data_IF_816395903717
#
_entry.id   IF_816395903717
#
_cell.length_a   1.000
_cell.length_b   1.000
_cell.length_c   1.000
_cell.angle_alpha   90.00
_cell.angle_beta   90.00
_cell.angle_gamma   90.00
#
_symmetry.space_group_name_H-M   'P 1'
#
loop_
_entity.id
_entity.type
_entity.pdbx_description
1 polymer ?
#
# COMPACT_ATOMS: atom_id res chain seq x y z
N UNK A 1 1.34 20.27 -22.98
CA UNK A 1 1.63 20.11 -21.77
C UNK A 1 0.88 20.56 -20.14
N UNK A 2 0.49 18.83 -20.25
CA UNK A 2 -0.37 18.83 -19.41
C UNK A 2 -0.29 18.95 -18.20
N UNK A 3 -0.82 20.16 -17.64
CA UNK A 3 -0.35 20.67 -15.79
C UNK A 3 -1.50 19.36 -15.02
N UNK A 4 -1.22 19.04 -14.16
CA UNK A 4 -1.39 18.37 -13.18
C UNK A 4 -1.37 16.90 -13.14
N UNK A 5 -0.23 16.25 -13.53
CA UNK A 5 0.04 14.46 -13.07
C UNK A 5 -0.04 15.22 -11.17
N UNK A 6 -0.74 14.97 -10.39
CA UNK A 6 -0.85 15.28 -9.03
C UNK A 6 0.17 14.28 -8.12
N UNK A 7 0.47 15.29 -7.22
CA UNK A 7 1.68 14.58 -6.43
C UNK A 7 0.61 14.16 -5.11
N UNK A 8 -0.23 13.40 -5.66
CA UNK A 8 -1.07 12.17 -4.79
C UNK A 8 -0.91 10.65 -4.75
N UNK A 9 -1.51 10.37 -2.79
CA UNK A 9 -0.85 9.15 -3.10
C UNK A 9 -1.65 8.16 -4.56
N UNK A 10 -0.85 6.87 -4.63
CA UNK A 10 -1.62 6.21 -5.55
C UNK A 10 -2.68 5.36 -4.82
N UNK A 11 -3.92 5.02 -5.24
CA UNK A 11 -5.02 4.25 -4.55
C UNK A 11 -5.18 3.81 -5.45
N UNK A 12 -5.37 2.11 -4.84
CA UNK A 12 -6.01 1.04 -5.02
C UNK A 12 -7.31 0.50 -4.57
N UNK A 13 -8.54 -0.65 -5.17
CA UNK A 13 -9.10 -1.22 -3.89
C UNK A 13 -8.78 -2.66 -4.31
N UNK A 14 -9.66 -3.18 -3.23
CA UNK A 14 -9.94 -4.85 -2.99
C UNK A 14 -11.32 -5.18 -2.62
N UNK A 15 -11.90 -6.28 -3.30
CA UNK A 15 -12.63 -7.10 -2.51
C UNK A 15 -13.11 -6.42 -1.39
N UNK A 16 -13.83 -6.32 -0.42
CA UNK A 16 -14.63 -6.66 1.32
C UNK A 16 -13.86 -8.00 1.31
N UNK A 17 -13.26 -7.60 2.92
CA UNK A 17 -12.83 -8.71 3.49
C UNK A 17 -11.26 -9.07 2.59
N UNK A 18 -10.97 -9.13 1.76
CA UNK A 18 -9.22 -9.17 1.12
C UNK A 18 -8.66 -9.84 2.13
N UNK A 19 -7.59 -10.85 2.09
CA UNK A 19 -6.52 -11.37 2.65
C UNK A 19 -5.31 -10.30 2.94
N UNK A 20 -4.79 -10.62 3.72
CA UNK A 20 -3.15 -9.45 3.46
C UNK A 20 -1.95 -9.97 2.51
N UNK A 21 -2.42 -11.60 1.89
CA UNK A 21 -1.36 -11.53 0.83
C UNK A 21 -2.11 -10.97 -0.67
N UNK A 22 -3.35 -10.78 -0.78
CA UNK A 22 -4.26 -10.18 -1.72
C UNK A 22 -4.30 -8.65 -1.58
N UNK A 23 -4.34 -7.61 -0.66
CA UNK A 23 -3.23 -6.51 -0.55
C UNK A 23 -2.42 -6.87 -0.80
N UNK A 24 -1.08 -7.47 -0.28
CA UNK A 24 0.17 -7.80 -0.42
C UNK A 24 0.53 -7.84 -2.31
N UNK A 25 -0.26 -8.04 -2.61
CA UNK A 25 -0.52 -8.30 -4.42
C UNK A 25 -0.47 -6.77 -5.04
N UNK A 26 -1.60 -6.47 -4.38
CA UNK A 26 -2.18 -5.29 -5.46
C UNK A 26 -1.14 -3.89 -4.38
N UNK A 27 -0.57 -4.06 -3.51
CA UNK A 27 0.59 -3.07 -3.43
C UNK A 27 1.87 -3.31 -4.50
N UNK A 28 1.99 -4.41 -4.59
CA UNK A 28 3.09 -4.35 -5.62
C UNK A 28 2.88 -4.49 -7.03
N UNK A 29 1.77 -4.31 -7.57
CA UNK A 29 1.22 -3.77 -8.76
C UNK A 29 1.58 -2.26 -9.25
N UNK A 30 1.31 -1.46 -7.51
CA UNK A 30 1.01 -0.33 -7.69
C UNK A 30 2.70 0.20 -7.71
N UNK A 31 3.45 -0.20 -6.66
CA UNK A 31 4.87 0.01 -7.31
C UNK A 31 5.83 0.34 -8.10
N UNK A 32 6.96 0.76 -8.59
CA UNK A 32 7.64 0.81 -9.73
C UNK A 32 8.42 -0.46 -9.79
N UNK A 33 8.86 -0.73 -10.68
CA UNK A 33 9.66 -2.27 -10.90
C UNK A 33 10.83 -2.50 -10.42
N UNK A 34 11.60 -1.54 -10.00
CA UNK A 34 12.50 -1.56 -8.79
C UNK A 34 12.25 -1.50 -7.59
N UNK A 35 10.89 -0.92 -7.35
CA UNK A 35 10.42 -1.07 -5.62
C UNK A 35 10.09 -2.31 -5.70
N UNK A 36 9.21 -3.02 -6.60
CA UNK A 36 8.63 -4.21 -6.41
C UNK A 36 10.04 -5.40 -6.42
N UNK A 37 10.93 -5.30 -7.17
CA UNK A 37 11.84 -5.94 -7.00
C UNK A 37 12.71 -5.84 -5.08
N UNK A 38 12.56 -5.04 -4.76
CA UNK A 38 13.39 -4.47 -3.41
C UNK A 38 12.53 -5.35 -2.14
N UNK A 39 11.38 -4.96 -2.40
CA UNK A 39 9.78 -5.50 -1.00
C UNK A 39 10.26 -6.65 -0.86
N UNK A 40 10.10 -6.64 0.94
CA UNK A 40 10.24 -7.91 0.78
C UNK A 40 8.86 -7.81 2.01
N UNK A 41 8.09 -9.14 1.65
CA UNK A 41 6.74 -8.96 2.70
C UNK A 41 7.12 -9.97 4.26
N UNK A 42 8.13 -10.35 4.37
CA UNK A 42 8.36 -10.81 5.54
C UNK A 42 8.73 -10.08 6.67
N UNK A 43 9.59 -8.75 6.10
CA UNK A 43 10.06 -7.75 6.40
C UNK A 43 8.96 -6.46 6.38
N UNK A 44 7.84 -6.61 5.93
CA UNK A 44 7.10 -5.68 6.18
C UNK A 44 6.48 -5.80 7.06
N UNK A 45 5.66 -4.45 7.35
CA UNK A 45 4.43 -4.12 8.71
C UNK A 45 3.02 -4.38 7.99
N UNK A 46 2.31 -5.26 9.21
CA UNK A 46 0.75 -5.46 8.97
C UNK A 46 0.20 -5.05 9.99
N UNK A 47 0.21 -3.66 10.44
CA UNK A 47 -0.61 -3.11 11.35
C UNK A 47 -2.05 -2.57 11.38
N UNK A 48 -2.69 -3.16 12.45
CA UNK A 48 -4.19 -2.91 12.93
C UNK A 48 -4.42 -2.10 14.08
N UNK A 49 -4.12 -0.52 13.98
CA UNK A 49 -3.91 0.39 14.91
C UNK A 49 -5.37 0.38 15.47
N UNK A 50 -5.66 0.60 16.92
CA UNK A 50 -6.86 0.58 17.59
C UNK A 50 -8.23 1.63 17.51
N UNK A 51 -7.51 2.53 16.06
CA UNK A 51 -8.33 3.71 15.81
C UNK A 51 -9.76 3.08 15.11
N UNK A 52 -9.23 1.76 14.44
CA UNK A 52 -10.11 1.08 13.33
C UNK A 52 -9.53 1.39 11.64
N UNK A 53 -7.81 1.48 11.54
CA UNK A 53 -7.68 2.04 10.45
C UNK A 53 -7.03 0.20 10.05
N UNK A 54 -6.16 0.13 8.66
CA UNK A 54 -4.83 -0.81 8.40
C UNK A 54 -3.98 -0.07 7.87
N UNK A 55 -2.67 -0.21 8.10
CA UNK A 55 -1.23 0.15 7.29
C UNK A 55 -0.30 -0.98 7.56
N UNK A 56 -0.05 -0.93 5.98
CA UNK A 56 0.55 -2.09 5.56
C UNK A 56 1.99 -0.75 5.44
N UNK A 57 3.10 -1.92 6.07
CA UNK A 57 4.36 -0.71 5.83
C UNK A 57 5.42 -1.14 5.05
N UNK A 58 5.83 -1.20 4.02
CA UNK A 58 6.36 -1.79 2.59
C UNK A 58 7.98 -1.66 2.84
N UNK A 59 8.58 -2.99 3.65
CA UNK A 59 9.93 -2.53 3.40
C UNK A 59 10.73 -3.66 2.76
N UNK A 60 11.86 -2.99 2.54
CA UNK A 60 13.12 -3.48 2.10
C UNK A 60 13.87 -4.63 3.37
N UNK A 61 14.43 -5.38 2.40
CA UNK A 61 15.47 -6.74 2.77
C UNK A 61 15.98 -5.75 4.30
N UNK A 62 16.63 -4.68 3.91
CA UNK A 62 17.82 -4.24 4.88
C UNK A 62 16.63 -3.09 5.79
N UNK A 63 15.35 -3.53 6.09
CA UNK A 63 14.53 -2.63 6.95
C UNK A 63 14.16 -1.19 6.57
N UNK A 64 14.81 -1.08 5.52
CA UNK A 64 14.09 0.37 4.75
C UNK A 64 12.83 0.39 4.27
N UNK A 65 12.25 1.80 4.58
CA UNK A 65 10.27 1.75 4.16
C UNK A 65 10.98 2.34 2.60
N UNK A 66 10.23 1.61 2.22
CA UNK A 66 10.20 1.95 0.83
C UNK A 66 8.43 2.82 0.63
N UNK A 67 7.14 1.80 1.22
CA UNK A 67 6.02 2.68 0.78
C UNK A 67 5.69 2.50 2.21
N UNK A 68 4.30 3.02 2.39
CA UNK A 68 3.25 3.24 3.41
C UNK A 68 1.73 2.69 2.95
N UNK A 69 0.85 2.03 2.99
CA UNK A 69 0.00 1.81 2.71
C UNK A 69 -1.04 1.89 3.91
N UNK A 70 -2.38 2.66 3.32
CA UNK A 70 -3.56 2.83 4.29
C UNK A 70 -4.98 2.64 3.77
N UNK A 71 -5.29 1.97 4.58
CA UNK A 71 -6.75 1.40 4.65
C UNK A 71 -7.15 3.46 4.07
N UNK A 72 -7.93 3.53 3.37
CA UNK A 72 -8.43 5.17 3.26
C UNK A 72 -9.88 5.13 3.54
N UNK A 73 -10.74 4.15 2.88
CA UNK A 73 -12.29 3.45 2.50
C UNK A 73 -12.96 2.35 2.66
N UNK A 74 -13.49 2.49 3.47
CA UNK A 74 -14.16 0.92 3.47
C UNK A 74 -15.84 1.02 3.50
N UNK A 75 -16.10 0.50 2.02
CA UNK A 75 -17.35 0.44 1.42
C UNK A 75 -17.84 -1.02 1.56
N UNK A 76 -19.04 -1.08 0.80
CA UNK A 76 -19.79 -2.51 0.43
C UNK A 76 -19.22 -3.53 -0.74
N UNK A 77 -18.71 -2.08 -1.47
CA UNK A 77 -17.77 -2.78 -2.81
C UNK A 77 -16.67 -3.17 -2.69
N UNK A 78 -15.56 -2.80 -1.94
CA UNK A 78 -14.36 -2.67 -1.64
C UNK A 78 -13.91 -2.03 -0.64
N UNK A 79 -12.31 -2.73 -0.07
CA UNK A 79 -11.75 -1.40 0.83
C UNK A 79 -11.23 -0.61 -0.03
N UNK A 80 -10.84 0.55 -0.05
CA UNK A 80 -9.83 1.51 -0.86
C UNK A 80 -8.43 1.88 0.13
N UNK A 81 -7.06 1.49 -0.93
CA UNK A 81 -6.17 1.77 0.22
C UNK A 81 -5.15 3.02 -0.60
N UNK A 82 -4.46 3.90 0.47
CA UNK A 82 -4.00 5.16 -0.47
C UNK A 82 -2.13 4.51 -0.33
N UNK A 83 -1.21 4.15 -1.50
CA UNK A 83 -0.24 4.56 -0.94
C UNK A 83 0.88 5.39 -1.43
N UNK A 84 1.43 5.87 0.25
CA UNK A 84 2.60 6.88 0.07
C UNK A 84 3.94 6.48 0.02
N UNK A 85 4.75 7.11 -0.21
CA UNK A 85 6.30 6.73 -0.96
C UNK A 85 6.82 7.76 -0.50
N UNK A 86 7.85 7.89 0.14
CA UNK A 86 8.95 8.64 0.48
C UNK A 86 9.57 8.81 -0.76
N UNK A 87 9.49 10.29 -1.57
CA UNK A 87 10.31 11.38 -2.34
C UNK A 87 11.71 11.79 -1.68
#
# INVERSE_FOLDING_TARGET
>A
MDKNKGNGPSKFAVPPFASDDEIWIKILEVLTPSEQLEASRSKSEFNDPYMGGKEIIVKRSDHSDIAVALLSEVSSVGDEWAIYREF
#
